data_IF_656387210128
#
_entry.id   IF_656387210128
#
_cell.length_a   1.000
_cell.length_b   1.000
_cell.length_c   1.000
_cell.angle_alpha   90.00
_cell.angle_beta   90.00
_cell.angle_gamma   90.00
#
_symmetry.space_group_name_H-M   'P 1'
#
loop_
_entity.id
_entity.type
_entity.pdbx_description
1 polymer ?
#
# COMPACT_ATOMS: atom_id res chain seq x y z
N UNK A 1 3.96 -23.38 -7.14
CA UNK A 1 4.74 -21.57 -6.98
C UNK A 1 3.51 -21.28 -6.19
N UNK A 2 3.74 -20.62 -4.43
CA UNK A 2 2.50 -19.83 -4.24
C UNK A 2 2.53 -18.21 -4.91
N UNK A 3 1.36 -18.43 -4.43
CA UNK A 3 0.63 -16.97 -5.66
C UNK A 3 1.33 -15.41 -5.14
N UNK A 4 1.61 -15.44 -3.44
CA UNK A 4 2.60 -14.62 -3.05
C UNK A 4 3.46 -14.11 -3.72
N UNK A 5 4.47 -14.99 -3.78
CA UNK A 5 5.81 -14.93 -4.75
C UNK A 5 5.64 -14.56 -5.92
N UNK A 6 4.98 -14.82 -6.49
CA UNK A 6 4.84 -14.42 -8.32
C UNK A 6 4.31 -12.68 -8.11
N UNK A 7 3.57 -12.56 -7.40
CA UNK A 7 3.28 -10.63 -6.89
C UNK A 7 4.02 -10.35 -6.52
N UNK A 8 4.80 -10.97 -5.85
CA UNK A 8 6.11 -9.79 -5.04
C UNK A 8 7.05 -9.57 -5.94
N UNK A 9 7.37 -10.56 -6.80
CA UNK A 9 8.63 -10.53 -7.91
C UNK A 9 8.04 -9.23 -8.67
N UNK A 10 6.77 -8.65 -9.45
CA UNK A 10 5.87 -7.91 -9.96
C UNK A 10 6.04 -6.46 -9.86
N UNK A 11 6.18 -6.46 -8.15
CA UNK A 11 5.97 -5.13 -7.30
C UNK A 11 7.19 -4.62 -7.63
N UNK A 12 7.65 -3.48 -7.64
CA UNK A 12 8.75 -2.51 -7.16
C UNK A 12 8.80 -2.08 -6.41
N UNK A 13 9.67 -1.69 -5.64
CA UNK A 13 10.25 -1.33 -3.87
C UNK A 13 9.33 -0.58 -3.65
N UNK A 14 8.78 0.78 -5.04
CA UNK A 14 7.95 1.81 -4.59
C UNK A 14 6.48 1.39 -4.07
N UNK A 15 6.23 0.31 -4.67
CA UNK A 15 4.57 -0.66 -4.25
C UNK A 15 4.84 -1.26 -3.19
N UNK A 16 5.79 -1.98 -2.87
CA UNK A 16 6.32 -2.56 -1.35
C UNK A 16 6.21 -1.59 -0.20
N UNK A 17 7.01 -0.57 -0.69
CA UNK A 17 7.04 0.52 0.76
C UNK A 17 5.72 1.33 0.66
N UNK A 18 4.56 1.42 -0.06
CA UNK A 18 3.44 2.18 0.33
C UNK A 18 2.92 0.48 0.83
N UNK A 19 2.46 -0.41 0.50
CA UNK A 19 2.04 -1.60 1.25
C UNK A 19 2.13 -1.72 2.77
N UNK A 20 3.62 -1.63 2.90
CA UNK A 20 3.86 -1.79 4.20
C UNK A 20 3.76 -0.46 5.42
N UNK A 21 3.54 1.02 4.57
CA UNK A 21 2.86 1.84 5.34
C UNK A 21 1.44 1.78 5.62
N UNK A 22 0.95 1.56 4.78
CA UNK A 22 -0.64 0.97 4.92
C UNK A 22 -0.45 -0.08 5.76
N UNK A 23 0.25 -0.96 5.92
CA UNK A 23 -0.05 -2.60 6.94
C UNK A 23 -0.15 -1.73 8.26
N UNK A 24 1.08 -0.84 8.42
CA UNK A 24 1.23 -0.55 9.61
C UNK A 24 0.56 0.56 10.39
N UNK A 25 0.10 1.26 9.15
CA UNK A 25 -0.90 2.51 9.65
C UNK A 25 -2.30 1.69 10.19
N UNK A 26 -2.42 0.43 9.85
CA UNK A 26 -3.57 -0.14 9.31
C UNK A 26 -3.60 -0.75 10.77
N UNK A 27 -2.97 -1.42 10.73
CA UNK A 27 -2.68 -2.53 11.90
C UNK A 27 -3.03 -3.53 12.41
N UNK A 28 -3.58 -3.76 13.38
CA UNK A 28 -4.90 -5.42 12.95
C UNK A 28 -6.11 -5.27 12.44
N UNK A 29 -6.77 -3.83 12.15
CA UNK A 29 -7.73 -3.90 12.15
C UNK A 29 -7.72 -4.11 10.02
N UNK A 30 -6.92 -4.12 9.86
CA UNK A 30 -6.16 -4.29 8.17
C UNK A 30 -7.07 -3.01 7.24
N UNK A 31 -7.44 -2.25 7.95
CA UNK A 31 -8.21 -0.72 7.52
C UNK A 31 -7.16 0.76 8.34
N UNK A 32 -7.35 1.79 6.72
CA UNK A 32 -7.00 2.52 7.25
C UNK A 32 -7.39 3.92 6.51
N UNK A 33 -7.77 5.50 7.43
CA UNK A 33 -8.29 6.15 6.33
C UNK A 33 -7.13 7.52 6.81
N UNK A 34 -6.53 7.60 5.41
CA UNK A 34 -5.24 8.69 5.02
C UNK A 34 -5.57 9.35 3.85
N UNK A 35 -4.73 10.26 3.57
CA UNK A 35 -4.71 10.97 2.39
C UNK A 35 -3.75 10.94 1.65
N UNK A 36 -3.58 10.55 -0.04
CA UNK A 36 -1.77 10.45 -0.65
C UNK A 36 -1.21 11.06 -0.19
N UNK A 37 -1.62 12.62 0.09
CA UNK A 37 -0.47 13.35 0.65
C UNK A 37 0.56 13.21 1.81
N UNK A 38 -0.62 12.33 2.89
CA UNK A 38 0.09 12.70 4.32
C UNK A 38 0.78 11.20 4.12
N UNK A 39 0.16 10.13 3.19
CA UNK A 39 1.05 8.70 3.15
C UNK A 39 2.26 9.25 2.37
N UNK A 40 2.22 10.23 1.57
CA UNK A 40 3.43 10.22 0.58
C UNK A 40 4.64 11.08 1.45
N UNK A 41 4.08 11.89 2.53
CA UNK A 41 4.79 12.62 3.69
C UNK A 41 5.54 11.60 4.45
N UNK A 42 4.97 10.47 5.05
CA UNK A 42 4.96 9.54 6.12
C UNK A 42 6.42 8.90 4.80
N UNK A 43 6.23 8.64 3.87
CA UNK A 43 7.52 7.82 3.03
C UNK A 43 8.53 8.95 2.43
N UNK A 44 8.82 10.26 3.16
CA UNK A 44 9.38 10.98 2.49
C UNK A 44 9.52 11.63 1.14
N UNK A 45 8.35 11.13 0.45
CA UNK A 45 8.08 11.46 -1.27
C UNK A 45 7.91 12.39 -1.17
N UNK A 46 8.33 13.52 -2.27
CA UNK A 46 7.85 14.94 -2.61
C UNK A 46 6.41 15.38 -3.51
N UNK A 47 5.61 14.09 -3.74
CA UNK A 47 5.14 13.91 -4.48
C UNK A 47 3.79 12.77 -4.73
N UNK A 48 2.61 13.24 -4.21
CA UNK A 48 1.30 12.18 -3.62
C UNK A 48 1.30 11.17 -5.06
N UNK A 49 1.90 12.23 -6.46
CA UNK A 49 1.50 11.20 -7.51
C UNK A 49 2.03 9.59 -7.51
N UNK A 50 3.07 9.10 -7.06
CA UNK A 50 3.49 8.14 -7.31
C UNK A 50 2.69 7.34 -6.19
N UNK A 51 2.65 7.38 -4.90
CA UNK A 51 1.70 6.82 -3.79
C UNK A 51 0.30 6.48 -4.47
N UNK A 52 -0.04 7.04 -5.62
CA UNK A 52 -1.45 6.86 -6.51
C UNK A 52 -1.23 6.00 -7.13
N UNK A 53 -0.03 5.92 -8.14
CA UNK A 53 0.23 4.97 -9.12
C UNK A 53 0.44 3.58 -8.15
N UNK A 54 0.99 3.76 -7.02
CA UNK A 54 1.79 2.75 -6.36
C UNK A 54 0.29 1.75 -5.63
N UNK A 55 -0.57 2.83 -5.09
CA UNK A 55 -1.82 2.25 -5.17
C UNK A 55 -2.81 1.52 -6.19
N UNK A 56 -2.93 2.24 -7.16
CA UNK A 56 -3.25 1.74 -8.13
C UNK A 56 -3.17 0.19 -8.52
N UNK A 57 -1.34 0.03 -8.76
CA UNK A 57 -0.65 -1.14 -9.11
C UNK A 57 -1.23 -2.23 -7.86
N UNK A 58 -1.52 -2.18 -6.60
CA UNK A 58 -1.50 -2.68 -5.45
C UNK A 58 -3.02 -3.55 -5.16
N UNK A 59 -4.15 -2.33 -5.78
CA UNK A 59 -5.21 -2.74 -6.24
C UNK A 59 -5.64 -3.48 -6.80
N UNK A 60 -4.89 -3.68 -8.53
CA UNK A 60 -5.01 -4.67 -9.30
C UNK A 60 -4.19 -5.99 -8.98
N UNK A 61 -2.98 -5.66 -7.86
CA UNK A 61 -2.76 -6.90 -7.59
C UNK A 61 -3.68 -7.76 -6.55
N UNK A 62 -4.95 -7.01 -6.16
CA UNK A 62 -5.88 -7.51 -5.04
C UNK A 62 -5.28 -7.84 -3.64
N UNK A 63 -4.09 -6.65 -3.75
CA UNK A 63 -3.21 -6.55 -2.36
C UNK A 63 -4.26 -5.38 -1.28
N UNK A 64 -4.47 -4.36 -1.87
CA UNK A 64 -5.30 -3.64 -0.87
C UNK A 64 -6.60 -3.31 -2.02
N UNK A 65 -7.80 -2.67 -0.94
CA UNK A 65 -8.74 -1.92 -1.53
C UNK A 65 -9.37 -0.83 -1.28
N UNK A 66 -9.67 0.21 -2.10
CA UNK A 66 -9.58 1.94 -1.82
C UNK A 66 -11.41 1.88 -1.94
N UNK A 67 -11.68 1.99 -0.77
CA UNK A 67 -13.15 2.57 -0.19
C UNK A 67 -13.31 4.12 -0.49
N UNK A 68 -14.09 4.63 -0.87
CA UNK A 68 -14.09 6.32 -0.97
C UNK A 68 -12.97 6.87 -1.96
N UNK A 69 -12.61 6.68 -2.91
CA UNK A 69 -12.22 7.42 -4.09
C UNK A 69 -12.57 8.06 -4.65
N UNK A 70 -12.43 9.29 -3.50
CA UNK A 70 -12.68 10.74 -4.25
C UNK A 70 -11.76 10.92 -5.25
N UNK A 71 -11.98 10.90 -6.12
CA UNK A 71 -10.90 11.50 -7.69
C UNK A 71 -10.84 12.88 -7.80
N UNK A 72 -11.29 13.72 -6.58
CA UNK A 72 -11.57 15.06 -6.88
C UNK A 72 -10.30 15.41 -5.88
N UNK A 73 -9.57 15.12 -5.16
CA UNK A 73 -8.87 15.59 -4.79
C UNK A 73 -7.60 15.16 -4.10
N UNK A 74 -6.27 15.41 -4.18
CA UNK A 74 -5.13 14.42 -2.97
C UNK A 74 -4.86 14.73 -1.91
N UNK A 75 -5.36 15.65 -1.42
CA UNK A 75 -6.11 16.13 0.10
C UNK A 75 -6.90 15.70 0.55
N UNK A 76 -8.13 14.74 -0.11
CA UNK A 76 -9.06 14.06 0.60
C UNK A 76 -8.35 13.04 1.31
N UNK A 77 -9.06 12.20 2.43
CA UNK A 77 -8.77 11.07 3.04
C UNK A 77 -9.60 9.81 2.31
N UNK A 78 -8.32 9.01 2.00
CA UNK A 78 -9.66 7.66 0.89
C UNK A 78 -9.28 6.70 2.53
N UNK A 79 -10.18 5.86 2.05
CA UNK A 79 -9.95 4.30 3.45
C UNK A 79 -9.37 3.11 2.43
N UNK A 80 -8.29 3.12 2.74
CA UNK A 80 -7.48 1.83 2.20
C UNK A 80 -7.67 0.52 3.22
N UNK A 81 -8.10 -0.64 2.91
CA UNK A 81 -8.37 -1.94 3.35
C UNK A 81 -7.55 -2.93 3.16
N UNK A 82 -6.16 -3.40 3.77
CA UNK A 82 -5.14 -4.00 3.25
C UNK A 82 -5.74 -5.72 3.11
N UNK A 83 -5.92 -6.37 1.91
CA UNK A 83 -6.44 -7.50 1.77
C UNK A 83 -5.54 -8.55 1.95
N UNK A 84 -6.12 -9.97 2.86
CA UNK A 84 -5.22 -10.81 3.74
C UNK A 84 -3.95 -11.49 2.58
N UNK A 85 -3.96 -11.12 1.40
CA UNK A 85 -2.64 -11.27 0.47
C UNK A 85 -1.64 -10.08 0.93
N UNK A 86 -2.23 -8.89 0.56
CA UNK A 86 -1.61 -7.96 1.10
C UNK A 86 -0.54 -8.01 2.44
N UNK A 87 -1.74 -8.34 3.37
CA UNK A 87 -0.62 -8.43 4.40
C UNK A 87 0.47 -9.74 3.88
N UNK A 88 -0.03 -10.75 4.11
CA UNK A 88 1.17 -12.13 3.86
C UNK A 88 2.28 -11.37 2.90
N UNK A 89 2.37 -10.36 2.10
CA UNK A 89 3.85 -9.97 0.83
C UNK A 89 3.89 -8.82 2.08
N UNK A 90 3.34 -7.98 2.88
CA UNK A 90 4.30 -7.35 3.97
C UNK A 90 5.18 -7.67 4.36
N UNK A 91 4.42 -8.76 5.57
CA UNK A 91 5.22 -9.16 6.51
C UNK A 91 6.41 -9.69 5.84
N UNK A 92 6.55 -10.53 4.52
CA UNK A 92 7.72 -10.95 4.04
C UNK A 92 8.51 -10.11 3.34
N UNK A 93 8.02 -8.54 3.16
CA UNK A 93 9.14 -7.96 2.78
C UNK A 93 9.83 -7.28 4.15
N UNK A 94 8.91 -7.05 5.39
CA UNK A 94 9.48 -7.02 6.43
C UNK A 94 10.67 -7.82 6.92
N UNK A 95 10.43 -9.11 7.59
CA UNK A 95 11.22 -10.07 7.10
C UNK A 95 12.21 -9.98 6.56
N UNK A 96 12.20 -10.17 5.17
CA UNK A 96 13.34 -9.39 4.23
C UNK A 96 14.34 -8.59 4.39
N UNK A 97 13.58 -7.15 5.05
CA UNK A 97 14.66 -6.34 5.26
C UNK A 97 15.32 -6.18 6.31
N UNK A 98 14.44 -7.22 7.68
CA UNK A 98 15.20 -7.50 8.62
C UNK A 98 16.83 -7.89 8.97
N UNK A 99 17.13 -8.78 7.92
CA UNK A 99 17.42 -9.97 7.88
C UNK A 99 19.20 -9.39 7.38
#
# INVERSE_FOLDING_TARGET
>A
MSQSLEVFHELGTRQLNVLCALHFLAGGEGTVTVSHSALAGALGWRRSSGVRQSVIDLERHGLVTVTNNSMLGANRPNTFTVLPLGHVVAENYEAMEAA
#
